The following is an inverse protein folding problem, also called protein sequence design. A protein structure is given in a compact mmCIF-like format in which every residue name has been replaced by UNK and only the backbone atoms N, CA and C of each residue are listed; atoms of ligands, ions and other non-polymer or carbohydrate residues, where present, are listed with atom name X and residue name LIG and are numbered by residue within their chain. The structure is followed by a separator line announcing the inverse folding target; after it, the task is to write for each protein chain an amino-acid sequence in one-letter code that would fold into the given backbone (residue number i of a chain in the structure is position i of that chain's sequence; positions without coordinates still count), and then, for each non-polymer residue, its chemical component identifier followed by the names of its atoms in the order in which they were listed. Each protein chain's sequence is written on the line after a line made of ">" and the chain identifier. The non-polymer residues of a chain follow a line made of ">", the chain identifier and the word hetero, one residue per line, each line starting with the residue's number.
data_IF_361150251178
#
_entry.id   IF_361150251178
#
_cell.length_a   1.000
_cell.length_b   1.000
_cell.length_c   1.000
_cell.angle_alpha   90.00
_cell.angle_beta   90.00
_cell.angle_gamma   90.00
#
_symmetry.space_group_name_H-M   'P 1'
#
loop_
_entity.id
_entity.type
_entity.pdbx_description
1 polymer ?
#
# COMPACT_ATOMS: atom_id res chain seq x y z
N UNK A 1 -5.93 15.20 5.97
CA UNK A 1 -5.76 14.91 4.49
C UNK A 1 -4.43 15.07 4.16
N UNK A 2 -4.15 13.47 3.95
CA UNK A 2 -2.60 12.64 3.83
C UNK A 2 -2.36 12.71 2.20
N UNK A 3 -1.46 13.48 1.94
CA UNK A 3 -0.55 13.74 0.53
C UNK A 3 0.06 12.37 0.10
N UNK A 4 0.46 11.52 1.06
CA UNK A 4 0.93 10.25 0.35
C UNK A 4 -0.26 9.01 -0.29
N UNK A 5 0.56 8.32 -0.57
CA UNK A 5 -0.62 7.28 -1.10
C UNK A 5 -0.20 6.35 -0.22
N UNK A 6 -1.54 5.29 0.35
CA UNK A 6 -1.13 4.83 1.49
C UNK A 6 -1.18 2.95 0.56
N UNK A 7 -0.28 2.32 0.95
CA UNK A 7 -0.28 0.89 0.37
C UNK A 7 -0.48 -0.63 1.28
N UNK A 8 -1.93 -0.96 1.11
CA UNK A 8 -2.46 -2.55 1.71
C UNK A 8 -2.07 -3.46 1.29
N UNK A 9 -2.65 -4.23 2.10
CA UNK A 9 -2.51 -5.85 1.55
C UNK A 9 -4.48 -6.26 1.04
N UNK A 10 -5.10 -6.28 1.65
CA UNK A 10 -6.14 -6.25 1.08
C UNK A 10 -7.08 -4.96 1.06
N UNK A 11 -8.53 -5.77 0.39
CA UNK A 11 -9.49 -4.73 0.06
C UNK A 11 -10.68 -3.88 1.17
N UNK A 12 -10.46 -5.21 2.17
CA UNK A 12 -10.88 -5.06 3.56
C UNK A 12 -9.70 -3.45 4.22
N UNK A 13 -8.64 -3.71 4.09
CA UNK A 13 -7.46 -2.15 4.41
C UNK A 13 -8.15 -1.10 3.78
N UNK A 14 -8.61 -0.82 1.85
CA UNK A 14 -9.08 0.08 1.25
C UNK A 14 -9.87 0.47 2.59
N UNK A 15 -11.44 -0.12 2.43
CA UNK A 15 -12.48 0.26 2.88
C UNK A 15 -12.51 0.28 4.60
N UNK A 16 -11.70 0.21 5.13
CA UNK A 16 -11.63 0.97 6.87
C UNK A 16 -10.92 2.16 6.68
N UNK A 17 -9.79 2.08 5.79
CA UNK A 17 -8.75 3.33 6.13
C UNK A 17 -9.73 4.47 5.18
N UNK A 18 -10.30 4.18 4.54
CA UNK A 18 -11.22 5.00 3.19
C UNK A 18 -12.56 5.74 4.74
N UNK A 19 -12.96 5.02 5.24
CA UNK A 19 -13.27 5.23 6.70
C UNK A 19 -13.44 6.24 7.40
N UNK A 20 -12.01 6.05 7.46
CA UNK A 20 -10.96 6.73 8.58
C UNK A 20 -10.68 7.90 8.29
N UNK A 21 -10.01 8.61 6.62
CA UNK A 21 -9.60 9.25 6.50
C UNK A 21 -9.88 9.43 4.58
N UNK A 22 -9.80 10.60 4.54
CA UNK A 22 -9.70 10.80 2.57
C UNK A 22 -8.31 10.44 2.49
N UNK A 23 -7.60 9.52 1.44
CA UNK A 23 -6.32 9.68 1.20
C UNK A 23 -6.22 8.84 -0.20
N UNK A 24 -5.67 8.79 -1.08
CA UNK A 24 -5.01 7.90 -2.23
C UNK A 24 -4.72 6.28 -1.42
N UNK A 25 -5.00 5.22 -2.18
CA UNK A 25 -4.88 3.75 -1.41
C UNK A 25 -4.88 2.87 -2.82
N UNK A 26 -3.64 1.96 -2.36
CA UNK A 26 -3.18 1.25 -3.47
C UNK A 26 -3.07 -0.56 -2.58
N UNK A 27 -4.20 -1.60 -2.96
CA UNK A 27 -3.73 -3.02 -2.78
C UNK A 27 -2.95 -3.44 -3.22
N UNK A 28 -2.21 -4.76 -2.90
CA UNK A 28 -1.35 -5.17 -3.44
C UNK A 28 -1.98 -6.70 -3.26
N UNK A 29 -3.25 -6.78 -2.80
CA UNK A 29 -3.72 -7.73 -3.33
C UNK A 29 -3.39 -9.32 -3.16
N UNK A 30 -2.67 -9.35 -1.99
CA UNK A 30 -2.03 -10.27 -1.65
C UNK A 30 -0.40 -10.77 -2.58
N UNK A 31 -0.28 -10.35 -3.29
CA UNK A 31 0.66 -10.16 -3.85
C UNK A 31 2.06 -10.18 -3.82
N UNK A 32 2.92 -10.69 -3.78
CA UNK A 32 4.24 -10.39 -3.40
C UNK A 32 4.74 -9.34 -3.78
N UNK A 33 5.94 -8.72 -2.75
CA UNK A 33 6.37 -7.58 -3.44
C UNK A 33 7.83 -7.75 -4.40
N UNK A 34 7.31 -7.93 -5.43
CA UNK A 34 7.54 -8.20 -7.14
C UNK A 34 8.29 -6.64 -7.23
N UNK A 35 9.32 -7.10 -8.39
CA UNK A 35 10.35 -6.01 -8.94
C UNK A 35 9.32 -4.89 -9.72
N UNK A 36 8.45 -5.57 -10.57
CA UNK A 36 7.28 -4.10 -11.31
C UNK A 36 6.94 -3.67 -9.93
N UNK A 37 6.11 -4.27 -8.78
CA UNK A 37 5.11 -3.57 -8.13
C UNK A 37 6.17 -2.62 -6.95
N UNK A 38 7.39 -2.90 -6.67
CA UNK A 38 8.48 -2.22 -6.06
C UNK A 38 8.53 -0.69 -7.23
N UNK A 39 8.81 -1.30 -8.46
CA UNK A 39 9.39 -0.15 -10.14
C UNK A 39 8.27 1.18 -9.97
N UNK A 40 6.87 0.68 -9.73
CA UNK A 40 6.09 1.56 -9.55
C UNK A 40 5.58 1.99 -8.46
N UNK A 41 6.05 1.57 -7.00
CA UNK A 41 5.77 1.81 -5.68
C UNK A 41 7.01 2.93 -5.45
N UNK A 42 8.02 3.21 -6.09
CA UNK A 42 9.28 3.81 -6.24
C UNK A 42 8.83 5.27 -7.05
N UNK A 43 7.96 5.05 -8.02
CA UNK A 43 7.70 6.31 -9.22
C UNK A 43 6.63 7.07 -8.35
N UNK A 44 5.72 6.72 -7.74
CA UNK A 44 4.58 7.17 -7.28
C UNK A 44 5.41 7.75 -5.90
N UNK A 45 6.45 7.24 -4.79
CA UNK A 45 7.19 7.82 -3.68
C UNK A 45 8.05 8.97 -4.51
N UNK A 46 7.80 9.21 -5.78
CA UNK A 46 8.86 10.59 -5.84
C UNK A 46 7.90 11.51 -6.59
N UNK A 47 6.36 10.94 -6.41
CA UNK A 47 5.52 11.83 -6.66
C UNK A 47 4.73 12.83 -5.36
N UNK A 48 4.43 11.83 -4.75
CA UNK A 48 3.40 12.40 -3.54
C UNK A 48 3.75 11.70 -2.25
N UNK A 49 5.00 10.83 -2.21
CA UNK A 49 5.26 9.94 -0.88
C UNK A 49 4.41 8.90 -0.49
N UNK A 50 5.01 7.47 -0.14
CA UNK A 50 3.84 6.26 0.11
C UNK A 50 4.04 6.02 1.29
N UNK A 51 3.03 5.70 2.07
CA UNK A 51 3.15 4.67 3.28
C UNK A 51 2.39 3.44 3.37
N UNK A 52 3.49 2.38 3.52
CA UNK A 52 3.39 1.03 3.38
C UNK A 52 2.52 0.75 4.66
N UNK A 53 1.45 0.36 4.86
CA UNK A 53 0.72 0.11 5.76
C UNK A 53 -0.06 -1.21 5.63
N UNK A 54 0.73 -2.43 5.82
CA UNK A 54 0.10 -4.11 6.05
C UNK A 54 0.55 -4.54 7.13
N UNK A 55 -0.13 -5.59 7.68
CA UNK A 55 -0.15 -6.02 8.99
C UNK A 55 1.28 -6.93 8.79
N UNK A 56 2.25 -6.89 10.23
CA UNK A 56 3.14 -7.52 10.26
C UNK A 56 3.24 -9.11 10.50
N UNK A 57 2.71 -9.54 9.70
CA UNK A 57 2.27 -10.97 9.19
C UNK A 57 3.61 -10.89 8.39
N UNK A 58 4.24 -11.61 9.12
CA UNK A 58 5.98 -12.19 8.63
C UNK A 58 5.48 -13.16 6.79
N UNK A 59 6.02 -11.82 5.48
CA UNK A 59 5.55 -12.99 4.69
C UNK A 59 6.92 -14.43 4.58
N UNK A 60 5.74 -15.00 5.07
CA UNK A 60 6.45 -16.25 5.85
C UNK A 60 7.02 -16.77 4.26
N UNK A 61 8.43 -17.05 4.09
CA UNK A 61 9.78 -17.74 3.80
C UNK A 61 8.85 -18.80 3.16
N UNK A 62 9.15 -19.73 2.18
CA UNK A 62 9.24 -20.82 1.53
C UNK A 62 10.12 -20.43 0.69
#
# INVERSE_FOLDING_TARGET
>A
MIKETIVVEGKDDITNIKSAIDCELIATNGLAFGKDLIERLKEIDKRCGIIIFTDPDFAGKK
#
